data_IF_711131981487
#
_entry.id   IF_711131981487
#
_cell.length_a   1.000
_cell.length_b   1.000
_cell.length_c   1.000
_cell.angle_alpha   90.00
_cell.angle_beta   90.00
_cell.angle_gamma   90.00
#
_symmetry.space_group_name_H-M   'P 1'
#
loop_
_entity.id
_entity.type
_entity.pdbx_description
1 polymer ?
#
# COMPACT_ATOMS: atom_id res chain seq x y z
N UNK A 1 11.33 26.39 -10.97
CA UNK A 1 10.21 25.52 -10.93
C UNK A 1 10.71 23.94 -10.45
N UNK A 2 10.77 23.58 -9.66
CA UNK A 2 11.17 22.51 -9.03
C UNK A 2 9.76 21.51 -9.39
N UNK A 3 10.35 20.47 -10.53
CA UNK A 3 9.40 19.54 -10.46
C UNK A 3 9.37 18.66 -9.64
N UNK A 4 8.74 18.67 -8.68
CA UNK A 4 8.57 17.56 -7.49
C UNK A 4 8.73 16.74 -7.79
N UNK A 5 9.06 15.53 -7.76
CA UNK A 5 8.83 14.11 -8.28
C UNK A 5 7.88 13.36 -7.69
N UNK A 6 6.87 13.49 -8.97
CA UNK A 6 5.54 12.92 -8.74
C UNK A 6 5.74 11.25 -7.63
N UNK A 7 4.77 11.50 -6.21
CA UNK A 7 5.32 10.24 -5.63
C UNK A 7 4.94 8.92 -6.62
N UNK A 8 6.13 8.11 -6.84
CA UNK A 8 5.94 7.23 -8.18
C UNK A 8 5.75 5.97 -7.15
N UNK A 9 3.89 6.12 -7.06
CA UNK A 9 3.74 5.03 -6.53
C UNK A 9 4.58 3.71 -6.97
N UNK A 10 5.31 3.43 -6.02
CA UNK A 10 5.89 1.75 -6.28
C UNK A 10 4.86 0.58 -5.95
N UNK A 11 5.49 -0.76 -6.55
CA UNK A 11 4.98 -2.29 -6.42
C UNK A 11 5.33 -2.13 -5.32
N UNK A 12 4.95 -2.77 -4.01
CA UNK A 12 5.36 -3.02 -2.68
C UNK A 12 5.00 -3.93 -2.41
N UNK A 13 5.71 -5.22 -1.32
CA UNK A 13 4.98 -6.49 -0.98
C UNK A 13 4.72 -6.15 0.52
N UNK A 14 3.93 -7.51 0.78
CA UNK A 14 2.70 -7.01 1.60
C UNK A 14 3.79 -7.00 3.22
N UNK A 15 4.76 -7.35 3.19
CA UNK A 15 5.97 -7.61 4.14
C UNK A 15 6.25 -5.24 4.12
N UNK A 16 6.48 -4.72 3.04
CA UNK A 16 7.23 -3.39 3.12
C UNK A 16 5.63 -2.68 3.24
N UNK A 17 4.36 -2.87 2.77
CA UNK A 17 3.09 -2.23 2.93
C UNK A 17 2.65 -2.44 4.75
N UNK A 18 3.54 -3.54 5.03
CA UNK A 18 3.08 -3.87 6.77
C UNK A 18 3.72 -3.02 7.34
N UNK A 19 4.95 -2.61 7.17
CA UNK A 19 5.89 -2.14 7.70
C UNK A 19 5.79 -0.55 7.51
N UNK A 20 5.36 0.09 6.41
CA UNK A 20 4.86 1.73 5.81
C UNK A 20 3.54 1.89 7.06
N UNK A 21 2.67 1.29 7.12
CA UNK A 21 1.94 1.57 8.29
C UNK A 21 1.74 1.18 9.79
N UNK A 22 3.30 0.27 10.11
CA UNK A 22 3.82 0.04 11.37
C UNK A 22 2.90 -1.06 12.07
N UNK A 23 2.92 -1.87 11.28
CA UNK A 23 1.46 -3.04 11.46
C UNK A 23 2.04 -4.45 11.68
N UNK A 24 1.46 -5.29 12.12
CA UNK A 24 1.74 -6.53 11.42
C UNK A 24 1.28 -7.25 10.00
N UNK A 25 1.62 -8.14 9.77
CA UNK A 25 1.44 -8.90 8.60
C UNK A 25 0.31 -9.31 8.90
N UNK A 26 -0.29 -10.24 9.60
CA UNK A 26 -1.79 -10.67 9.95
C UNK A 26 -2.73 -9.54 10.30
N UNK A 27 -2.79 -8.57 10.84
CA UNK A 27 -2.93 -7.52 10.91
C UNK A 27 -3.36 -6.68 9.21
N UNK A 28 -2.75 -6.35 8.79
CA UNK A 28 -2.18 -6.04 7.68
C UNK A 28 -3.58 -6.67 6.36
N UNK A 29 -3.36 -8.11 6.55
CA UNK A 29 -4.35 -9.19 5.64
C UNK A 29 -5.38 -9.20 5.96
N UNK A 30 -5.73 -8.91 7.35
CA UNK A 30 -7.34 -8.53 8.05
C UNK A 30 -7.92 -7.15 7.50
N UNK A 31 -6.82 -5.89 7.63
CA UNK A 31 -7.61 -5.27 7.16
C UNK A 31 -7.60 -5.08 5.68
N UNK A 32 -7.03 -6.46 4.47
CA UNK A 32 -7.27 -5.74 3.08
C UNK A 32 -8.39 -6.65 3.00
N UNK A 33 -8.85 -8.12 3.62
CA UNK A 33 -9.53 -8.96 3.33
C UNK A 33 -10.95 -8.75 2.99
N UNK A 34 -11.91 -7.37 3.68
CA UNK A 34 -12.94 -6.64 3.34
C UNK A 34 -12.87 -6.09 1.61
N UNK A 35 -11.61 -5.76 1.47
CA UNK A 35 -11.47 -5.05 0.28
C UNK A 35 -10.67 -5.73 -0.71
N UNK A 36 -10.54 -7.28 -0.55
CA UNK A 36 -9.86 -7.85 -1.43
C UNK A 36 -10.53 -7.64 -3.15
N UNK A 37 -11.89 -7.74 -2.76
CA UNK A 37 -12.44 -7.45 -4.23
C UNK A 37 -12.03 -6.34 -4.71
N UNK A 38 -12.05 -5.42 -4.06
CA UNK A 38 -11.87 -3.81 -4.88
C UNK A 38 -10.41 -4.00 -5.14
N UNK A 39 -9.45 -4.16 -4.62
CA UNK A 39 -7.97 -4.21 -4.97
C UNK A 39 -7.15 -5.75 -6.35
N UNK A 40 -8.82 -6.90 -5.95
CA UNK A 40 -8.54 -7.71 -6.97
C UNK A 40 -7.07 -8.56 -6.24
N UNK A 41 -7.20 -9.89 -7.01
CA UNK A 41 -6.21 -11.34 -7.00
C UNK A 41 -4.69 -10.40 -6.88
N UNK A 42 -4.45 -10.87 -5.65
CA UNK A 42 -2.38 -10.99 -5.03
C UNK A 42 -1.89 -11.55 -6.18
N UNK A 43 -1.36 -11.26 -7.00
CA UNK A 43 -0.31 -12.32 -8.69
C UNK A 43 0.57 -12.18 -7.98
N UNK A 44 1.29 -13.36 -7.12
CA UNK A 44 2.58 -13.05 -6.64
C UNK A 44 2.93 -12.46 -5.31
N UNK A 45 4.34 -12.09 -5.38
CA UNK A 45 4.76 -11.52 -4.18
C UNK A 45 4.20 -10.02 -3.95
N UNK A 46 3.80 -9.40 -4.97
CA UNK A 46 4.43 -8.01 -5.08
C UNK A 46 2.53 -7.49 -5.13
N UNK A 47 2.43 -6.51 -4.38
CA UNK A 47 0.88 -6.02 -5.14
C UNK A 47 1.27 -5.11 -5.95
N UNK A 48 0.77 -4.71 -7.16
CA UNK A 48 1.46 -4.07 -7.65
C UNK A 48 0.80 -2.31 -8.01
N UNK A 49 1.07 -1.49 -8.72
CA UNK A 49 0.99 -0.08 -8.52
C UNK A 49 -0.69 0.81 -8.24
N UNK A 50 -1.31 -0.44 -9.15
CA UNK A 50 -2.98 -0.07 -8.79
C UNK A 50 -3.24 -0.40 -7.93
N UNK A 51 -3.28 -1.95 -7.02
CA UNK A 51 -3.42 -1.70 -5.82
C UNK A 51 -3.11 -1.56 -4.75
N UNK A 52 -2.00 -1.35 -4.75
CA UNK A 52 -1.15 -0.39 -3.63
C UNK A 52 -1.55 1.08 -4.08
N UNK A 53 -2.11 2.00 -4.52
CA UNK A 53 -3.08 2.85 -4.41
C UNK A 53 -4.43 3.22 -4.01
N UNK A 54 -5.10 1.40 -4.59
CA UNK A 54 -6.62 1.27 -4.05
C UNK A 54 -6.29 0.90 -2.49
N UNK A 55 -5.19 0.52 -2.11
CA UNK A 55 -4.81 -0.25 0.04
C UNK A 55 -4.97 1.73 -0.33
N UNK A 56 -4.35 2.31 -0.55
CA UNK A 56 -4.45 3.28 0.03
C UNK A 56 -5.73 4.44 0.29
N UNK A 57 -6.44 4.41 -0.87
CA UNK A 57 -7.46 4.88 -0.67
C UNK A 57 -8.37 4.23 0.19
N UNK A 58 -8.08 2.90 0.14
CA UNK A 58 -9.16 2.08 1.42
C UNK A 58 -8.85 2.31 2.60
N UNK A 59 -7.41 2.25 3.13
CA UNK A 59 -6.94 2.43 4.63
C UNK A 59 -6.82 3.86 4.97
N UNK A 60 -6.53 4.77 4.02
CA UNK A 60 -5.61 5.56 4.59
C UNK A 60 -4.20 6.06 3.86
N UNK A 61 -3.90 6.95 3.58
CA UNK A 61 -2.27 6.84 3.53
C UNK A 61 -1.05 6.83 4.69
N UNK A 62 -0.39 5.88 4.49
CA UNK A 62 0.67 5.59 5.82
C UNK A 62 1.13 7.01 5.92
N UNK A 63 1.69 6.71 7.58
CA UNK A 63 1.94 8.10 7.97
C UNK A 63 3.70 7.81 7.68
N UNK A 64 4.64 6.50 7.24
CA UNK A 64 5.77 6.76 6.87
C UNK A 64 5.61 7.27 5.53
N UNK A 65 4.69 7.80 4.71
CA UNK A 65 5.05 8.77 3.13
C UNK A 65 4.99 10.29 3.84
N UNK A 66 4.11 10.23 5.14
CA UNK A 66 4.70 12.00 5.46
C UNK A 66 5.93 12.24 6.19
N UNK A 67 6.50 13.35 6.33
CA UNK A 67 7.81 13.80 6.68
C UNK A 67 9.00 13.23 6.61
N UNK A 68 9.69 13.83 5.78
CA UNK A 68 11.19 14.51 5.54
C UNK A 68 10.87 15.10 4.37
#
# INVERSE_FOLDING_TARGET
MSTTNEKGIKAYTITELAGLYGISLKTLRTWLSPHQELIGPRLGRYYTVLQVRRIFECLGQPDGVAEA
#
